data_IF_450538618160
#
_entry.id   IF_450538618160
#
_cell.length_a   1.000
_cell.length_b   1.000
_cell.length_c   1.000
_cell.angle_alpha   90.00
_cell.angle_beta   90.00
_cell.angle_gamma   90.00
#
_symmetry.space_group_name_H-M   'P 1'
#
loop_
_entity.id
_entity.type
_entity.pdbx_description
1 polymer ?
#
# COMPACT_ATOMS: atom_id res chain seq x y z
N UNK A 1 10.26 -25.91 -20.71
CA UNK A 1 9.86 -24.77 -20.30
C UNK A 1 9.31 -24.72 -19.42
N UNK A 2 10.24 -24.63 -17.92
CA UNK A 2 9.10 -24.82 -16.45
C UNK A 2 8.01 -23.74 -17.10
N UNK A 3 6.71 -24.01 -16.83
CA UNK A 3 5.94 -22.95 -16.68
C UNK A 3 5.98 -22.46 -14.56
N UNK A 4 5.85 -20.47 -14.48
CA UNK A 4 6.06 -20.38 -13.29
C UNK A 4 4.81 -20.68 -12.49
N UNK A 5 4.30 -21.13 -11.10
CA UNK A 5 3.35 -21.12 -10.72
C UNK A 5 2.78 -19.57 -11.34
N UNK A 6 1.30 -19.41 -11.21
CA UNK A 6 0.89 -18.20 -10.75
C UNK A 6 0.62 -18.10 -9.82
N UNK A 7 1.38 -17.02 -9.27
CA UNK A 7 1.24 -16.25 -7.93
C UNK A 7 -0.13 -15.34 -8.20
N UNK A 8 -0.63 -14.56 -6.30
CA UNK A 8 -1.68 -13.65 -6.88
C UNK A 8 -0.65 -12.21 -7.28
N UNK A 9 0.17 -12.17 -7.27
CA UNK A 9 1.15 -11.14 -7.81
C UNK A 9 0.67 -10.87 -9.50
N UNK A 10 0.93 -12.35 -9.91
CA UNK A 10 0.97 -12.24 -11.61
C UNK A 10 -0.38 -12.85 -12.26
N UNK A 11 -1.50 -13.42 -11.56
CA UNK A 11 -2.83 -13.58 -11.98
C UNK A 11 -3.50 -12.55 -11.97
N UNK A 12 -3.27 -11.77 -10.42
CA UNK A 12 -4.60 -10.62 -10.56
C UNK A 12 -4.14 -9.30 -11.37
N UNK A 13 -5.17 -8.73 -11.06
CA UNK A 13 -5.67 -6.78 -11.37
C UNK A 13 -6.25 -6.15 -10.23
N UNK A 14 -5.23 -4.87 -10.01
CA UNK A 14 -5.89 -4.54 -9.19
C UNK A 14 -7.14 -3.52 -9.65
N UNK A 15 -8.14 -3.15 -8.97
CA UNK A 15 -8.80 -2.22 -9.73
C UNK A 15 -8.94 -1.05 -8.74
N UNK A 16 -9.01 -0.93 -7.37
CA UNK A 16 -8.81 0.09 -6.50
C UNK A 16 -7.35 -0.31 -5.82
N UNK A 17 -7.21 1.03 -5.05
CA UNK A 17 -6.03 1.03 -3.98
C UNK A 17 -6.27 1.90 -3.16
N UNK A 18 -6.30 1.69 -1.98
CA UNK A 18 -5.89 2.75 -0.63
C UNK A 18 -5.41 2.82 -0.24
N UNK A 19 -4.57 3.68 -0.10
CA UNK A 19 -3.38 3.97 0.81
C UNK A 19 -3.55 4.71 2.31
N UNK A 20 -3.17 4.40 2.95
CA UNK A 20 -3.72 5.10 4.35
C UNK A 20 -2.55 5.29 5.54
N UNK A 21 -2.27 6.34 6.26
CA UNK A 21 -1.51 6.05 7.72
C UNK A 21 -1.47 7.57 8.20
N UNK A 22 -1.06 7.59 9.58
CA UNK A 22 -1.16 8.30 10.37
C UNK A 22 -0.07 8.87 10.99
N UNK A 23 0.08 10.55 10.75
CA UNK A 23 0.80 11.18 11.58
C UNK A 23 1.04 11.60 12.98
N UNK A 24 1.71 11.62 14.15
CA UNK A 24 1.60 11.45 15.10
C UNK A 24 1.75 12.55 15.73
N UNK A 25 1.12 13.60 16.54
CA UNK A 25 1.60 15.18 16.99
C UNK A 25 3.27 15.27 16.63
N UNK A 26 4.33 14.13 17.17
CA UNK A 26 5.58 14.09 17.07
C UNK A 26 5.91 13.95 16.26
N UNK A 27 5.45 13.36 15.19
CA UNK A 27 6.19 13.24 13.48
C UNK A 27 6.00 14.62 12.47
N UNK A 28 6.68 14.24 11.68
CA UNK A 28 7.09 15.93 10.69
C UNK A 28 5.62 14.97 9.64
N UNK A 29 5.03 16.07 9.90
CA UNK A 29 3.45 15.33 8.47
C UNK A 29 4.39 15.59 7.25
N UNK A 30 4.91 16.47 6.54
CA UNK A 30 5.86 16.44 5.57
C UNK A 30 6.16 15.20 5.09
N UNK A 31 7.05 14.78 5.86
CA UNK A 31 8.03 13.25 5.74
C UNK A 31 6.64 12.06 5.71
N UNK A 32 5.58 12.26 6.69
CA UNK A 32 4.72 11.17 6.23
C UNK A 32 4.06 11.34 5.31
N UNK A 33 3.56 12.44 4.80
CA UNK A 33 3.15 12.42 3.39
C UNK A 33 4.09 11.92 2.13
N UNK A 34 5.56 12.42 2.14
CA UNK A 34 6.11 12.22 1.57
C UNK A 34 6.86 10.03 1.47
N UNK A 35 6.46 9.44 2.82
CA UNK A 35 6.32 8.06 2.90
C UNK A 35 5.48 7.72 1.84
N UNK A 36 3.65 8.29 2.42
CA UNK A 36 2.89 7.55 1.65
C UNK A 36 2.52 7.67 -0.23
N UNK A 37 3.57 8.86 -0.17
CA UNK A 37 3.52 9.39 -2.07
C UNK A 37 4.89 8.32 -2.72
N UNK A 38 5.61 7.79 -1.92
CA UNK A 38 6.90 6.81 -2.23
C UNK A 38 6.58 5.53 -2.34
N UNK A 39 4.96 5.29 -1.74
CA UNK A 39 4.38 3.96 -2.56
C UNK A 39 4.34 3.95 -3.75
N UNK A 40 3.93 4.97 -4.57
CA UNK A 40 3.06 4.85 -5.58
C UNK A 40 4.36 4.88 -6.97
N UNK A 41 4.28 4.32 -7.91
CA UNK A 41 5.07 5.10 -8.89
C UNK A 41 5.28 6.55 -8.95
N UNK A 42 7.23 6.73 -9.22
CA UNK A 42 7.12 7.98 -9.82
C UNK A 42 6.41 8.83 -10.68
N UNK A 43 6.12 8.15 -11.82
CA UNK A 43 5.34 8.73 -12.76
C UNK A 43 4.26 9.66 -12.52
N UNK A 44 3.41 8.89 -11.31
CA UNK A 44 1.94 9.48 -10.82
C UNK A 44 1.74 10.18 -9.39
N UNK A 45 3.28 10.26 -8.62
CA UNK A 45 3.60 11.18 -7.36
C UNK A 45 2.78 12.28 -7.99
N UNK A 46 3.15 13.06 -8.71
CA UNK A 46 2.40 14.62 -9.33
C UNK A 46 1.21 14.53 -9.18
N UNK A 47 0.74 14.00 -9.90
CA UNK A 47 -0.54 13.55 -10.45
C UNK A 47 -1.44 13.51 -9.19
N UNK A 48 -1.26 12.67 -8.27
CA UNK A 48 -1.90 12.05 -7.21
C UNK A 48 -1.52 12.78 -5.69
N UNK A 49 -0.81 13.64 -5.56
CA UNK A 49 -0.50 14.58 -4.74
C UNK A 49 -1.61 15.58 -4.35
N UNK A 50 -2.11 16.02 -4.99
CA UNK A 50 -3.41 17.06 -4.70
C UNK A 50 -4.22 15.77 -4.15
N UNK A 51 -4.48 14.80 -4.94
CA UNK A 51 -5.91 13.81 -4.30
C UNK A 51 -6.14 13.44 -3.07
N UNK A 52 -4.60 13.31 -1.71
CA UNK A 52 -4.36 12.80 -1.04
C UNK A 52 -5.21 13.84 0.51
N UNK A 53 -6.19 12.66 0.69
CA UNK A 53 -7.21 13.72 1.91
C UNK A 53 -6.98 13.39 2.96
N UNK A 54 -6.72 14.85 3.53
CA UNK A 54 -6.18 15.15 4.68
C UNK A 54 -6.98 15.53 6.24
N UNK A 55 -7.38 14.22 7.52
CA UNK A 55 -8.08 14.93 8.10
C UNK A 55 -7.39 14.66 9.50
N UNK A 56 -7.62 15.27 10.15
CA UNK A 56 -7.11 15.71 11.76
C UNK A 56 -8.06 15.35 12.54
N UNK A 57 -7.78 14.99 13.51
CA UNK A 57 -8.53 14.31 14.64
C UNK A 57 -7.65 14.40 15.92
N UNK A 58 -8.15 13.82 17.37
CA UNK A 58 -7.59 13.79 18.60
C UNK A 58 -7.51 12.38 18.88
N UNK A 59 -6.23 12.00 18.94
CA UNK A 59 -5.70 10.72 20.03
C UNK A 59 -6.99 10.29 21.08
N UNK A 60 -6.67 9.43 21.39
CA UNK A 60 -7.14 8.97 23.00
C UNK A 60 -6.89 9.99 24.03
N UNK A 61 -5.35 10.14 23.95
CA UNK A 61 -4.91 11.46 25.22
C UNK A 61 -5.55 12.76 24.70
N UNK A 62 -5.79 13.17 23.62
CA UNK A 62 -5.90 14.57 23.44
C UNK A 62 -5.21 14.93 22.36
N UNK A 63 -3.82 14.22 21.95
CA UNK A 63 -3.03 14.59 21.20
C UNK A 63 -3.64 15.15 19.37
N UNK A 64 -3.19 15.17 18.95
CA UNK A 64 -3.28 15.48 17.32
C UNK A 64 -3.00 14.75 16.83
N UNK A 65 -3.41 14.05 15.64
CA UNK A 65 -3.39 13.22 14.61
C UNK A 65 -3.75 13.68 13.22
N UNK A 66 -3.21 13.35 12.33
CA UNK A 66 -3.46 13.92 11.18
C UNK A 66 -3.16 12.11 10.57
N UNK A 67 -4.32 12.15 9.88
CA UNK A 67 -4.59 10.85 9.03
C UNK A 67 -4.26 11.29 7.27
N UNK A 68 -3.70 10.37 6.43
CA UNK A 68 -3.63 10.66 5.12
C UNK A 68 -4.81 9.86 4.18
N UNK A 69 -4.89 9.67 3.30
CA UNK A 69 -5.59 8.79 2.57
C UNK A 69 -5.37 9.22 1.28
N UNK A 70 -5.80 8.09 0.32
CA UNK A 70 -5.48 8.21 -0.84
C UNK A 70 -6.09 6.78 -1.36
N UNK A 71 -7.39 7.11 -2.65
CA UNK A 71 -7.54 6.39 -3.18
C UNK A 71 -7.78 6.29 -4.68
N UNK A 72 -6.80 5.26 -4.97
CA UNK A 72 -6.92 5.27 -6.79
C UNK A 72 -7.76 4.10 -7.05
N UNK A 73 -8.42 4.26 -8.53
CA UNK A 73 -9.44 3.26 -8.84
C UNK A 73 -8.91 3.84 -10.37
N UNK A 74 -9.52 2.61 -11.20
CA UNK A 74 -9.02 2.31 -12.45
C UNK A 74 -7.72 2.08 -12.92
N UNK A 75 -7.14 2.03 -13.95
CA UNK A 75 -5.91 1.40 -14.70
C UNK A 75 -4.30 1.54 -13.47
N UNK A 76 -4.52 3.28 -13.13
CA UNK A 76 -3.63 3.44 -12.42
C UNK A 76 -3.63 2.75 -11.07
N UNK A 77 -4.50 1.75 -10.38
CA UNK A 77 -4.61 1.06 -9.49
C UNK A 77 -3.87 -0.11 -9.80
N UNK A 78 -4.13 -0.84 -10.93
CA UNK A 78 -3.32 -1.79 -11.35
C UNK A 78 -1.79 -1.48 -11.61
N UNK A 79 -1.82 -0.13 -11.88
CA UNK A 79 -0.11 0.35 -12.03
C UNK A 79 0.34 0.01 -11.01
N UNK A 80 -0.28 0.56 -9.74
CA UNK A 80 0.53 0.78 -8.58
C UNK A 80 0.86 -0.68 -7.98
N UNK A 81 -0.26 -1.43 -8.34
CA UNK A 81 -0.35 -2.96 -7.63
C UNK A 81 0.87 -3.61 -8.52
N UNK A 82 1.44 -3.09 -9.36
CA UNK A 82 2.32 -3.84 -9.99
C UNK A 82 3.78 -3.34 -9.60
N UNK A 83 3.39 -1.97 -9.18
CA UNK A 83 4.71 -1.37 -9.18
C UNK A 83 5.24 -1.95 -7.21
N UNK A 84 4.20 -2.41 -6.62
CA UNK A 84 4.47 -2.57 -5.35
C UNK A 84 4.65 -4.24 -5.50
N UNK A 85 4.36 -4.68 -6.28
CA UNK A 85 4.51 -6.21 -6.26
C UNK A 85 6.41 -6.56 -6.98
N UNK A 86 6.58 -5.44 -7.47
CA UNK A 86 8.22 -5.56 -8.26
C UNK A 86 8.91 -4.54 -7.14
N UNK A 87 8.59 -3.75 -6.51
CA UNK A 87 9.40 -3.01 -5.39
C UNK A 87 9.50 -3.79 -4.39
N UNK A 88 8.75 -4.68 -3.75
CA UNK A 88 9.05 -5.53 -2.46
C UNK A 88 9.87 -6.53 -2.97
N UNK A 89 10.68 -7.31 -1.59
CA UNK A 89 11.75 -8.30 -2.00
C UNK A 89 10.58 -9.44 -1.97
N UNK A 90 11.48 -10.93 -2.43
CA UNK A 90 10.99 -11.96 -2.95
C UNK A 90 10.45 -12.49 -1.45
N UNK A 91 11.38 -12.32 -0.56
CA UNK A 91 10.87 -12.62 0.74
C UNK A 91 9.68 -12.21 1.48
N UNK A 92 9.43 -10.79 1.08
CA UNK A 92 8.09 -10.19 1.51
C UNK A 92 7.21 -10.72 0.24
N UNK A 93 6.88 -10.85 -0.76
CA UNK A 93 5.93 -11.54 -1.50
C UNK A 93 5.81 -12.94 -1.32
N UNK A 94 6.45 -13.38 -0.80
CA UNK A 94 6.21 -14.88 0.10
C UNK A 94 5.52 -14.72 1.13
N UNK A 95 6.10 -13.96 1.52
CA UNK A 95 5.28 -13.74 3.49
C UNK A 95 4.46 -13.64 3.12
N UNK A 96 3.60 -12.62 2.20
CA UNK A 96 1.91 -12.37 1.46
C UNK A 96 1.42 -13.47 1.34
N UNK A 97 2.29 -13.97 0.50
CA UNK A 97 1.92 -15.51 -0.26
C UNK A 97 1.22 -16.80 0.81
N UNK A 98 2.15 -16.48 1.72
CA UNK A 98 1.82 -17.57 2.74
C UNK A 98 0.65 -17.12 4.30
N UNK A 99 0.24 -16.07 4.29
CA UNK A 99 -0.74 -15.27 4.83
C UNK A 99 -1.52 -15.15 4.24
N UNK A 100 -1.81 -15.61 2.92
CA UNK A 100 -3.11 -14.72 2.24
C UNK A 100 -4.20 -15.01 3.30
N UNK A 101 -4.53 -16.13 4.00
CA UNK A 101 -5.97 -16.51 5.19
C UNK A 101 -6.24 -15.45 5.67
N UNK A 102 -5.22 -14.78 6.35
CA UNK A 102 -5.59 -13.55 6.89
C UNK A 102 -5.88 -12.56 6.41
N UNK A 103 -4.84 -12.29 5.09
CA UNK A 103 -5.05 -10.75 4.62
C UNK A 103 -5.93 -10.53 3.31
N UNK A 104 -6.04 -11.90 2.53
CA UNK A 104 -7.73 -11.37 1.56
C UNK A 104 -9.19 -11.88 2.41
N UNK A 105 -9.43 -10.71 2.11
CA UNK A 105 -10.80 -10.85 2.57
C UNK A 105 -12.05 -10.70 1.54
N UNK A 106 -12.54 -11.65 0.73
CA UNK A 106 -13.37 -11.47 0.06
C UNK A 106 -12.22 -11.18 -1.68
N UNK A 107 -12.54 -9.59 -2.34
CA UNK A 107 -11.66 -9.20 -3.25
C UNK A 107 -10.56 -8.67 -2.71
N UNK A 108 -10.76 -8.15 -1.87
CA UNK A 108 -9.61 -7.12 -0.75
C UNK A 108 -8.46 -7.51 -0.09
N UNK A 109 -7.11 -7.68 -0.49
CA UNK A 109 -6.02 -7.85 0.03
C UNK A 109 -5.58 -6.58 0.84
N UNK A 110 -4.96 -7.40 1.92
CA UNK A 110 -4.92 -6.06 3.04
C UNK A 110 -3.07 -6.35 3.47
N UNK A 111 -2.57 -4.99 3.34
CA UNK A 111 -1.03 -5.37 3.40
C UNK A 111 -0.53 -3.73 4.45
N UNK A 112 0.51 -4.24 5.05
CA UNK A 112 1.17 -3.30 5.98
C UNK A 112 2.98 -2.97 5.54
N UNK A 113 2.90 -1.61 5.81
CA UNK A 113 4.47 -1.64 4.99
C UNK A 113 5.36 -0.76 6.42
N UNK A 114 6.39 -0.92 5.86
CA UNK A 114 7.09 0.03 7.05
C UNK A 114 7.08 1.54 6.61
N UNK A 115 6.32 2.60 7.46
CA UNK A 115 6.51 4.16 7.59
C UNK A 115 7.66 4.72 6.66
N UNK A 116 8.81 3.96 7.40
CA UNK A 116 9.64 4.44 7.92
C UNK A 116 10.88 4.02 6.28
N UNK A 117 10.82 2.74 6.21
CA UNK A 117 11.49 2.27 5.17
C UNK A 117 10.67 3.44 3.64
N UNK A 118 9.16 3.31 3.94
CA UNK A 118 9.06 3.52 2.51
C UNK A 118 9.32 5.27 2.22
N UNK A 119 9.70 5.96 3.41
CA UNK A 119 10.17 7.30 3.18
C UNK A 119 11.42 7.41 2.81
N UNK A 120 12.61 6.55 2.82
CA UNK A 120 13.45 5.46 2.12
C UNK A 120 13.69 5.19 0.72
N UNK A 121 12.50 5.50 0.68
CA UNK A 121 11.90 4.85 -1.09
C UNK A 121 12.02 2.77 -1.01
N UNK A 122 11.80 2.23 -0.14
CA UNK A 122 12.07 1.23 -0.45
C UNK A 122 10.20 0.75 0.59
N UNK A 123 10.38 -0.18 0.07
CA UNK A 123 8.85 -1.19 0.75
C UNK A 123 9.36 -2.59 1.32
N UNK A 124 8.99 -2.72 2.54
CA UNK A 124 9.16 -3.92 3.48
C UNK A 124 8.03 -3.72 4.22
N UNK A 125 7.51 -4.95 4.23
CA UNK A 125 6.60 -5.66 5.23
C UNK A 125 6.77 -5.65 6.41
N UNK A 126 5.92 -4.47 7.41
CA UNK A 126 6.11 -4.87 8.80
C UNK A 126 4.77 -4.58 9.26
N UNK A 127 5.12 -5.69 10.70
CA UNK A 127 3.34 -5.84 11.29
C UNK A 127 3.55 -4.63 12.72
N UNK A 128 4.32 -3.97 12.82
CA UNK A 128 4.04 -2.97 13.91
C UNK A 128 2.82 -1.76 13.70
N UNK A 129 3.22 -1.01 14.13
CA UNK A 129 2.14 0.02 14.09
C UNK A 129 2.71 1.26 13.67
N UNK A 130 3.83 1.48 13.30
CA UNK A 130 4.41 2.57 12.35
C UNK A 130 4.33 1.76 10.92
N UNK A 131 3.11 2.53 9.80
CA UNK A 131 2.26 1.70 9.09
C UNK A 131 2.10 2.12 7.89
N UNK A 132 1.92 2.07 6.84
CA UNK A 132 1.33 2.55 5.67
C UNK A 132 0.65 1.09 5.40
N UNK A 133 -1.52 1.49 5.27
CA UNK A 133 -1.47 0.46 4.87
C UNK A 133 -1.86 0.00 3.85
N UNK A 134 -2.34 -0.53 3.30
CA UNK A 134 -2.23 -0.89 1.56
C UNK A 134 -3.77 -1.61 1.26
N UNK A 135 -4.81 -1.17 0.69
CA UNK A 135 -5.71 -2.26 0.52
C UNK A 135 -6.25 -2.40 -1.25
N UNK A 136 -5.70 -3.48 -1.29
CA UNK A 136 -5.81 -3.37 -3.04
C UNK A 136 -7.45 -4.29 -3.17
N UNK A 137 -8.38 -3.72 -4.47
CA UNK A 137 -9.60 -4.41 -5.04
C UNK A 137 -9.20 -4.82 -5.94
N UNK A 138 -9.00 -6.72 -5.94
CA UNK A 138 -8.29 -7.47 -6.55
C UNK A 138 -9.87 -8.62 -7.46
N UNK A 139 -9.47 -8.51 -8.65
CA UNK A 139 -9.68 -9.19 -9.59
C UNK A 139 -8.96 -9.93 -10.54
N UNK A 140 -9.47 -11.46 -10.16
CA UNK A 140 -8.28 -12.55 -10.84
C UNK A 140 -8.48 -12.73 -12.18
N UNK A 141 -7.62 -12.83 -12.95
CA UNK A 141 -7.12 -12.93 -14.15
C UNK A 141 -8.17 -14.39 -14.70
N UNK A 142 -9.05 -14.76 -15.53
CA UNK A 142 -10.06 -15.99 -16.21
C UNK A 142 -8.94 -16.76 -16.50
N UNK A 143 -8.89 -18.12 -15.57
CA UNK A 143 -7.81 -19.11 -16.03
C UNK A 143 -9.06 -19.96 -17.57
N UNK A 144 -7.88 -19.36 -18.73
CA UNK A 144 -8.28 -19.80 -19.63
C UNK A 144 -8.53 -21.44 -19.97
#
# INVERSE_FOLDING_TARGET
>A
MEERPKTLWSSSTATRVELSCSAHATEDEGKVLTALLNIIPESLREQYASAVETTRTMGYHGNPITIYRLVVEGPDANEIFKHIALSLGEEDRKYIESTLSSRLERCRLYIRVSKQWAYLRRLKVYEGDDVIRIVFTLRRGRVA
#
